data_IF_880798105766
#
_entry.id   IF_880798105766
#
_cell.length_a   1.000
_cell.length_b   1.000
_cell.length_c   1.000
_cell.angle_alpha   90.00
_cell.angle_beta   90.00
_cell.angle_gamma   90.00
#
_symmetry.space_group_name_H-M   'P 1'
#
loop_
_entity.id
_entity.type
_entity.pdbx_description
1 polymer ?
#
# COMPACT_ATOMS: atom_id res chain seq x y z
N UNK A 1 -28.76 13.75 -13.49
CA UNK A 1 -28.03 15.19 -13.16
C UNK A 1 -26.84 14.44 -14.04
N UNK A 2 -26.59 14.67 -14.92
CA UNK A 2 -24.81 14.62 -15.52
C UNK A 2 -24.12 15.28 -15.02
N UNK A 3 -23.36 15.24 -14.32
CA UNK A 3 -22.00 15.30 -13.26
C UNK A 3 -20.65 15.57 -14.86
N UNK A 4 -20.08 16.57 -14.23
CA UNK A 4 -19.36 17.07 -15.91
C UNK A 4 -18.15 15.66 -15.81
N UNK A 5 -17.83 15.35 -16.71
CA UNK A 5 -16.64 14.63 -17.54
C UNK A 5 -15.60 15.87 -17.61
N UNK A 6 -14.27 15.41 -16.59
CA UNK A 6 -13.06 16.18 -16.74
C UNK A 6 -12.01 15.66 -17.43
N UNK A 7 -11.38 16.25 -18.04
CA UNK A 7 -9.97 16.58 -19.02
C UNK A 7 -9.17 15.51 -18.46
N UNK A 8 -8.72 14.74 -19.52
CA UNK A 8 -7.28 13.31 -19.36
C UNK A 8 -6.44 13.20 -19.64
N UNK A 9 -5.61 14.50 -19.30
CA UNK A 9 -4.09 15.16 -19.14
C UNK A 9 -3.37 15.34 -17.83
N UNK A 10 -4.17 15.62 -16.78
CA UNK A 10 -3.52 16.11 -15.76
C UNK A 10 -3.25 14.52 -14.71
N UNK A 11 -1.71 15.02 -13.73
CA UNK A 11 -1.51 13.94 -12.55
C UNK A 11 -2.55 13.78 -11.66
N UNK A 12 -3.42 12.66 -11.51
CA UNK A 12 -4.37 12.26 -10.54
C UNK A 12 -3.45 11.69 -9.38
N UNK A 13 -4.03 11.75 -8.10
CA UNK A 13 -3.76 10.62 -7.39
C UNK A 13 -5.09 9.82 -7.01
N UNK A 14 -3.89 8.85 -6.95
CA UNK A 14 -4.28 7.15 -6.66
C UNK A 14 -4.73 6.16 -5.65
N UNK A 15 -5.94 5.69 -5.14
CA UNK A 15 -5.87 4.72 -3.99
C UNK A 15 -4.69 3.53 -4.13
N UNK A 16 -4.20 3.01 -3.22
CA UNK A 16 -3.57 1.49 -3.82
C UNK A 16 -4.33 0.60 -4.74
N UNK A 17 -5.29 0.32 -4.53
CA UNK A 17 -6.32 -1.06 -4.92
C UNK A 17 -6.26 -0.52 -6.61
N UNK A 18 -6.27 1.04 -6.85
CA UNK A 18 -5.99 1.09 -8.29
C UNK A 18 -4.87 0.90 -8.53
N UNK A 19 -3.87 0.72 -7.81
CA UNK A 19 -2.17 0.58 -8.49
C UNK A 19 -2.06 -0.36 -9.18
N UNK A 20 -2.75 -1.61 -9.26
CA UNK A 20 -2.78 -3.07 -9.68
C UNK A 20 -1.95 -3.04 -11.17
N UNK A 21 -2.14 -2.19 -11.97
CA UNK A 21 -2.09 -1.42 -13.33
C UNK A 21 -1.49 -0.36 -14.02
N UNK A 22 -0.97 1.10 -12.65
CA UNK A 22 -0.07 2.34 -13.26
C UNK A 22 0.62 2.22 -12.15
N UNK A 23 1.88 2.20 -13.01
CA UNK A 23 2.94 2.60 -12.25
C UNK A 23 3.49 3.96 -12.25
N UNK A 24 3.83 4.69 -11.01
CA UNK A 24 4.56 5.72 -10.69
C UNK A 24 4.51 5.89 -9.27
N UNK A 25 5.79 6.49 -8.52
CA UNK A 25 5.98 6.13 -7.01
C UNK A 25 6.81 7.43 -6.93
N UNK A 26 6.21 8.24 -5.62
CA UNK A 26 7.07 8.96 -5.18
C UNK A 26 7.64 8.65 -3.51
N UNK A 27 8.39 9.42 -3.07
CA UNK A 27 9.04 8.67 -1.67
C UNK A 27 7.31 9.49 -1.00
N UNK A 28 6.85 8.55 0.11
CA UNK A 28 6.24 8.94 1.03
C UNK A 28 6.59 9.01 1.89
N UNK A 29 7.07 9.77 2.34
CA UNK A 29 8.04 10.45 3.92
C UNK A 29 6.68 9.88 5.29
N UNK A 30 5.25 9.96 4.53
CA UNK A 30 4.37 9.22 6.01
C UNK A 30 3.45 8.19 5.00
N UNK A 31 4.33 6.85 4.93
CA UNK A 31 3.72 5.40 4.72
C UNK A 31 3.00 4.99 5.25
N UNK A 32 2.19 5.96 6.63
CA UNK A 32 1.40 5.34 7.04
C UNK A 32 0.08 6.01 7.05
N UNK A 33 -0.06 6.59 5.53
CA UNK A 33 -1.24 6.83 4.86
C UNK A 33 -1.92 6.56 3.84
N UNK A 34 -1.31 5.04 3.59
CA UNK A 34 -1.66 4.65 2.02
C UNK A 34 -1.60 5.03 1.07
N UNK A 35 -1.35 6.20 0.72
CA UNK A 35 -1.62 6.84 -0.69
C UNK A 35 -0.11 6.71 -1.19
N UNK A 36 -0.05 7.35 -2.62
CA UNK A 36 1.30 7.23 -3.00
C UNK A 36 0.82 8.45 -4.47
N UNK A 37 1.84 9.22 -4.66
CA UNK A 37 2.14 10.00 -5.85
C UNK A 37 2.17 9.89 -7.14
N UNK A 38 1.52 10.36 -7.92
CA UNK A 38 2.06 9.51 -9.76
C UNK A 38 2.92 11.03 -10.43
N UNK A 39 4.58 10.53 -10.04
CA UNK A 39 5.27 11.77 -10.79
C UNK A 39 6.67 10.74 -11.28
N UNK A 40 7.28 11.29 -12.93
CA UNK A 40 7.50 10.83 -14.01
C UNK A 40 9.09 10.42 -13.65
N UNK A 41 9.54 9.58 -12.52
CA UNK A 41 10.82 8.79 -12.48
C UNK A 41 9.96 7.21 -12.04
N UNK A 42 10.07 6.44 -13.01
CA UNK A 42 9.92 5.20 -13.01
C UNK A 42 11.18 4.49 -12.39
N UNK A 43 10.52 3.45 -11.47
CA UNK A 43 11.54 2.23 -10.95
C UNK A 43 10.76 1.00 -10.82
N UNK A 44 11.53 -0.06 -11.27
CA UNK A 44 10.74 -1.14 -12.05
C UNK A 44 10.32 -2.02 -10.16
N UNK A 45 9.16 -2.26 -10.28
CA UNK A 45 8.92 -3.28 -8.66
C UNK A 45 10.21 -4.56 -8.68
N UNK A 46 10.29 -4.83 -7.71
CA UNK A 46 11.21 -5.93 -7.62
C UNK A 46 10.69 -7.63 -7.16
N UNK A 47 11.29 -8.26 -7.78
CA UNK A 47 10.66 -9.99 -7.67
C UNK A 47 9.67 -10.59 -6.60
N UNK A 48 10.27 -9.81 -5.53
CA UNK A 48 9.54 -10.30 -4.41
C UNK A 48 8.11 -9.77 -4.25
N UNK A 49 7.63 -8.98 -5.18
CA UNK A 49 6.30 -8.14 -5.23
C UNK A 49 5.53 -9.14 -6.45
N UNK A 50 5.70 -9.50 -7.34
CA UNK A 50 5.16 -10.45 -8.10
C UNK A 50 4.43 -11.64 -7.52
N UNK A 51 5.20 -12.56 -6.43
CA UNK A 51 4.51 -13.44 -6.28
C UNK A 51 2.93 -13.33 -4.97
N UNK A 52 3.64 -11.90 -4.60
CA UNK A 52 2.41 -11.21 -3.65
C UNK A 52 1.44 -10.89 -4.30
N UNK A 53 1.34 -10.47 -5.83
CA UNK A 53 0.45 -9.76 -6.61
C UNK A 53 -0.37 -10.89 -6.93
N UNK A 54 0.44 -12.20 -7.23
CA UNK A 54 -0.53 -13.54 -7.69
C UNK A 54 -1.36 -14.20 -6.95
N UNK A 55 -1.15 -13.87 -5.72
CA UNK A 55 -2.05 -14.56 -4.74
C UNK A 55 -3.09 -13.43 -4.43
N UNK A 56 -2.73 -12.10 -4.71
CA UNK A 56 -3.52 -11.16 -4.29
C UNK A 56 -5.43 -11.40 -5.52
N UNK A 57 -4.42 -11.77 -6.97
CA UNK A 57 -5.71 -12.05 -8.15
C UNK A 57 -6.03 -12.84 -7.65
N UNK A 58 -5.79 -14.48 -7.31
CA UNK A 58 -6.48 -15.94 -6.82
C UNK A 58 -6.95 -15.08 -5.96
N UNK A 59 -7.18 -14.47 -4.86
CA UNK A 59 -8.10 -14.39 -3.72
C UNK A 59 -9.15 -13.09 -4.23
N UNK A 60 -8.83 -12.12 -5.11
CA UNK A 60 -9.92 -11.26 -6.07
C UNK A 60 -10.74 -12.36 -6.73
N UNK A 61 -10.47 -13.45 -7.50
CA UNK A 61 -11.11 -14.22 -8.47
C UNK A 61 -12.31 -14.78 -7.90
N UNK A 62 -11.58 -15.43 -6.36
CA UNK A 62 -12.69 -16.24 -5.05
C UNK A 62 -13.40 -15.19 -4.94
N UNK A 63 -13.02 -14.05 -4.68
CA UNK A 63 -14.43 -13.07 -3.81
C UNK A 63 -15.09 -12.61 -5.26
N UNK A 64 -14.89 -13.06 -6.34
CA UNK A 64 -15.83 -12.38 -7.45
C UNK A 64 -16.82 -13.50 -7.39
N UNK A 65 -16.31 -14.58 -7.10
CA UNK A 65 -17.49 -16.00 -6.77
C UNK A 65 -18.43 -15.69 -5.90
N UNK A 66 -18.70 -14.99 -4.67
CA UNK A 66 -19.42 -14.74 -4.05
C UNK A 66 -20.76 -13.83 -4.85
N UNK A 67 -20.54 -13.09 -6.01
CA UNK A 67 -21.58 -12.62 -6.57
C UNK A 67 -21.45 -12.80 -8.00
N UNK A 68 -21.90 -14.10 -8.10
CA UNK A 68 -22.08 -14.66 -9.55
C UNK A 68 -22.74 -14.12 -10.62
N UNK A 69 -23.58 -13.19 -10.52
CA UNK A 69 -23.80 -11.80 -11.20
C UNK A 69 -23.40 -10.94 -10.96
N UNK A 70 -22.40 -10.34 -10.83
CA UNK A 70 -21.28 -9.36 -10.73
C UNK A 70 -20.70 -8.82 -12.28
N UNK A 71 -20.85 -7.73 -12.64
CA UNK A 71 -20.18 -6.99 -13.50
C UNK A 71 -19.06 -6.68 -13.42
N UNK A 72 -17.80 -7.66 -13.87
CA UNK A 72 -16.36 -7.15 -14.40
C UNK A 72 -15.84 -6.23 -15.19
N UNK A 73 -15.41 -4.83 -14.75
CA UNK A 73 -14.86 -3.97 -15.54
C UNK A 73 -13.27 -4.13 -15.62
N UNK A 74 -12.99 -4.92 -14.43
CA UNK A 74 -11.28 -5.27 -14.21
C UNK A 74 -10.48 -5.76 -15.81
N UNK A 75 -11.27 -5.38 -16.96
CA UNK A 75 -10.04 -5.43 -17.84
C UNK A 75 -9.89 -4.25 -18.34
N UNK A 76 -11.12 -2.71 -18.02
CA UNK A 76 -10.98 -2.00 -18.45
C UNK A 76 -9.37 -1.26 -17.92
N UNK A 77 -8.36 -0.23 -18.95
CA UNK A 77 -7.60 0.39 -18.56
C UNK A 77 -7.50 1.84 -18.82
N UNK A 78 -6.97 2.73 -18.12
CA UNK A 78 -6.86 3.79 -18.53
C UNK A 78 -7.82 4.92 -17.12
N UNK A 79 -8.33 5.91 -17.14
CA UNK A 79 -8.86 6.45 -15.71
C UNK A 79 -10.67 6.70 -16.60
N UNK A 80 -10.64 7.42 -17.67
CA UNK A 80 -12.25 7.46 -18.23
C UNK A 80 -12.98 6.22 -18.59
N UNK A 81 -12.34 5.31 -19.25
CA UNK A 81 -12.99 3.85 -19.60
C UNK A 81 -13.28 3.42 -19.03
N UNK A 82 -12.81 2.83 -17.99
CA UNK A 82 -13.67 2.31 -16.20
C UNK A 82 -14.47 3.23 -15.82
N UNK A 83 -14.49 4.26 -15.69
CA UNK A 83 -15.36 5.58 -15.05
C UNK A 83 -16.84 5.48 -15.90
N UNK A 84 -16.88 5.62 -17.00
CA UNK A 84 -17.70 5.21 -18.04
C UNK A 84 -18.79 4.53 -17.99
N UNK A 85 -18.07 3.21 -18.00
CA UNK A 85 -17.93 1.67 -17.81
C UNK A 85 -19.15 1.77 -16.28
N UNK A 86 -18.50 2.38 -15.39
CA UNK A 86 -18.72 1.86 -13.98
C UNK A 86 -20.42 2.94 -13.81
N UNK A 87 -20.86 4.14 -14.48
CA UNK A 87 -21.58 4.81 -14.43
C UNK A 87 -22.75 3.92 -15.21
N UNK A 88 -22.41 3.23 -16.59
CA UNK A 88 -23.41 2.30 -16.81
C UNK A 88 -23.86 1.45 -16.09
N UNK A 89 -22.89 1.03 -15.41
CA UNK A 89 -23.31 -0.82 -14.39
C UNK A 89 -24.10 -0.10 -13.52
N UNK A 90 -23.94 0.87 -12.75
CA UNK A 90 -24.46 1.27 -11.65
C UNK A 90 -26.38 1.15 -11.80
N UNK A 91 -27.15 1.84 -13.25
CA UNK A 91 -28.40 1.03 -13.47
C UNK A 91 -28.71 -0.10 -13.51
N UNK A 92 -27.43 -0.53 -13.45
CA UNK A 92 -28.22 -2.45 -13.80
C UNK A 92 -28.55 -3.31 -12.25
N UNK A 93 -28.57 -2.22 -11.17
CA UNK A 93 -28.35 -2.89 -9.43
C UNK A 93 -27.98 -4.14 -9.14
N UNK A 94 -26.84 -4.44 -10.00
CA UNK A 94 -25.99 -5.25 -9.50
C UNK A 94 -24.52 -5.51 -9.11
N UNK A 95 -24.10 -6.11 -8.49
CA UNK A 95 -22.53 -5.99 -7.91
C UNK A 95 -21.76 -5.58 -9.29
N UNK A 96 -20.61 -4.69 -9.22
CA UNK A 96 -19.64 -4.67 -9.67
C UNK A 96 -17.95 -4.56 -9.28
N UNK A 97 -17.20 -5.16 -10.34
CA UNK A 97 -15.97 -5.48 -9.45
C UNK A 97 -14.95 -4.05 -10.50
N UNK A 98 -13.94 -3.76 -9.74
CA UNK A 98 -13.24 -3.35 -10.78
C UNK A 98 -13.74 -1.43 -10.89
N UNK A 99 -14.96 -1.26 -9.71
CA UNK A 99 -15.76 -0.07 -9.81
C UNK A 99 -14.91 1.11 -9.57
N UNK A 100 -14.87 2.08 -10.70
CA UNK A 100 -13.86 3.49 -10.65
C UNK A 100 -14.88 5.05 -10.82
N UNK A 101 -14.12 5.62 -10.18
CA UNK A 101 -14.79 6.64 -9.88
C UNK A 101 -13.48 7.99 -9.69
N UNK A 102 -14.17 9.28 -9.48
CA UNK A 102 -12.71 10.32 -9.92
C UNK A 102 -13.40 11.58 -9.29
N UNK A 103 -13.17 11.75 -8.50
CA UNK A 103 -13.22 13.16 -7.05
C UNK A 103 -12.04 14.10 -6.54
N UNK A 104 -12.74 15.64 -7.13
CA UNK A 104 -11.92 16.31 -6.88
C UNK A 104 -10.02 15.81 -7.03
N UNK A 105 -9.81 15.68 -8.54
CA UNK A 105 -8.42 15.33 -8.98
C UNK A 105 -7.89 13.85 -8.07
N UNK A 106 -8.81 13.20 -7.99
CA UNK A 106 -8.42 11.64 -7.29
C UNK A 106 -9.42 10.55 -8.37
N UNK A 107 -8.61 9.78 -8.60
CA UNK A 107 -9.38 8.92 -8.98
C UNK A 107 -8.81 7.24 -7.89
N UNK A 108 -10.15 6.29 -7.79
CA UNK A 108 -10.46 5.33 -7.16
C UNK A 108 -11.25 4.49 -7.72
N UNK A 109 -10.61 2.86 -7.47
CA UNK A 109 -11.08 1.88 -7.85
C UNK A 109 -11.09 0.86 -6.50
N UNK A 110 -12.25 0.57 -6.48
CA UNK A 110 -12.25 -0.81 -5.63
C UNK A 110 -12.21 -2.11 -6.00
N UNK A 111 -12.27 -2.89 -5.21
CA UNK A 111 -12.55 -4.45 -6.06
C UNK A 111 -13.99 -4.82 -6.07
N UNK A 112 -14.47 -4.48 -5.39
CA UNK A 112 -16.02 -5.05 -5.28
C UNK A 112 -16.78 -3.55 -4.83
N UNK A 113 -18.02 -3.18 -5.37
CA UNK A 113 -19.17 -2.12 -4.72
C UNK A 113 -20.34 -3.49 -5.13
N UNK A 114 -21.71 -3.43 -4.03
CA UNK A 114 -22.84 -4.03 -4.00
C UNK A 114 -23.69 -3.21 -3.36
N UNK A 115 -25.01 -3.47 -4.29
CA UNK A 115 -25.93 -2.52 -4.17
C UNK A 115 -27.06 -3.14 -2.87
N UNK A 116 -27.34 -2.11 -2.23
CA UNK A 116 -28.27 -2.52 -0.75
C UNK A 116 -29.66 -2.19 -1.23
N UNK A 117 -30.44 -2.78 -0.62
CA UNK A 117 -32.33 -3.06 -0.57
C UNK A 117 -32.64 -1.20 -0.83
N UNK A 118 -32.15 -0.50 0.04
CA UNK A 118 -32.37 0.90 -0.28
C UNK A 118 -31.74 1.81 -1.02
N UNK A 119 -31.14 1.36 -2.01
CA UNK A 119 -30.88 2.02 -3.11
C UNK A 119 -28.95 2.31 -3.02
N UNK A 120 -28.61 2.08 -1.89
CA UNK A 120 -27.30 2.65 -1.55
C UNK A 120 -26.48 1.60 -1.66
N UNK A 121 -24.90 1.78 -1.53
CA UNK A 121 -23.89 0.42 -2.16
C UNK A 121 -23.10 0.35 -0.72
N UNK A 122 -23.08 -1.07 -0.53
CA UNK A 122 -21.46 -1.21 0.21
C UNK A 122 -20.20 -1.38 -0.94
N UNK A 123 -19.75 -0.92 -0.17
CA UNK A 123 -17.92 -1.15 -0.72
C UNK A 123 -16.98 -2.33 0.10
N UNK A 124 -16.30 -3.17 -0.88
CA UNK A 124 -15.91 -4.01 -0.36
C UNK A 124 -14.55 -4.10 -1.02
N UNK A 125 -13.46 -4.23 -0.17
CA UNK A 125 -11.76 -4.10 -0.12
C UNK A 125 -11.61 -5.63 0.07
N UNK A 126 -10.75 -6.17 -0.74
CA UNK A 126 -10.78 -7.96 -0.69
C UNK A 126 -8.66 -7.73 -0.64
N UNK A 127 -8.82 -8.53 0.04
CA UNK A 127 -6.80 -9.09 1.04
C UNK A 127 -7.04 -10.18 0.96
N UNK A 128 -5.82 -10.52 0.71
CA UNK A 128 -4.96 -12.11 0.44
C UNK A 128 -4.85 -12.02 2.07
N UNK A 129 -4.24 -11.15 2.86
CA UNK A 129 -4.48 -11.62 4.13
C UNK A 129 -5.04 -12.20 5.35
N UNK A 130 -4.90 -12.92 6.10
CA UNK A 130 -5.41 -13.87 6.86
C UNK A 130 -6.24 -13.00 7.90
N UNK A 131 -7.83 -13.28 8.42
CA UNK A 131 -8.33 -12.21 9.46
C UNK A 131 -7.24 -12.35 10.96
N UNK A 132 -7.11 -11.65 11.39
CA UNK A 132 -6.34 -11.67 13.07
C UNK A 132 -7.49 -11.36 13.64
N UNK A 133 -7.67 -11.78 15.27
CA UNK A 133 -8.41 -11.26 15.80
C UNK A 133 -8.18 -9.89 16.53
N UNK A 134 -6.86 -9.38 16.38
CA UNK A 134 -6.07 -8.14 16.01
C UNK A 134 -5.96 -7.00 15.23
N UNK A 135 -5.90 -5.88 15.22
CA UNK A 135 -5.93 -4.76 14.68
C UNK A 135 -4.21 -4.54 14.36
N UNK A 136 -3.55 -5.36 13.69
CA UNK A 136 -1.96 -5.30 13.47
C UNK A 136 -2.14 -3.79 12.43
N UNK A 137 -1.04 -3.14 12.76
CA UNK A 137 -0.74 -2.02 11.33
C UNK A 137 -1.16 -2.11 10.00
N UNK A 138 -0.89 -3.13 9.35
CA UNK A 138 -1.74 -2.98 8.24
C UNK A 138 -3.30 -3.28 8.06
N UNK A 139 -4.06 -3.21 9.43
CA UNK A 139 -5.54 -3.17 9.18
C UNK A 139 -5.65 -1.29 8.88
N UNK A 140 -4.70 -1.01 9.40
CA UNK A 140 -4.81 0.66 9.69
C UNK A 140 -4.49 1.12 7.96
N UNK A 141 -3.70 0.71 7.82
CA UNK A 141 -3.46 1.12 5.92
C UNK A 141 -4.71 1.02 5.30
N UNK A 142 -5.12 0.01 5.40
CA UNK A 142 -6.37 -0.80 4.61
C UNK A 142 -7.78 0.03 4.98
N UNK A 143 -7.76 0.78 6.03
CA UNK A 143 -8.84 1.42 6.61
C UNK A 143 -8.76 2.61 6.15
N UNK A 144 -7.84 3.14 5.55
CA UNK A 144 -7.32 4.40 5.15
C UNK A 144 -7.62 4.32 3.42
N UNK A 145 -6.91 3.22 3.23
CA UNK A 145 -7.49 3.02 1.51
C UNK A 145 -9.35 3.04 1.35
N UNK A 146 -9.84 2.26 2.18
CA UNK A 146 -11.38 2.37 1.97
C UNK A 146 -11.99 4.04 2.64
N UNK A 147 -10.89 4.26 3.68
CA UNK A 147 -11.75 6.09 3.64
C UNK A 147 -12.01 6.82 2.60
N UNK A 148 -10.40 6.77 1.98
CA UNK A 148 -9.88 7.70 0.55
C UNK A 148 -11.20 7.21 -0.73
N UNK A 149 -11.52 5.87 -1.34
CA UNK A 149 -12.11 5.75 -1.90
C UNK A 149 -13.09 5.92 -1.53
N UNK A 150 -14.18 5.78 -0.58
CA UNK A 150 -15.46 6.43 0.40
C UNK A 150 -15.65 7.66 0.14
N UNK A 151 -14.55 8.83 0.37
CA UNK A 151 -14.47 9.88 -0.07
C UNK A 151 -14.52 10.13 -1.31
N UNK A 152 -13.82 9.34 -2.33
CA UNK A 152 -13.63 10.22 -3.69
C UNK A 152 -15.36 9.62 -4.24
N UNK A 153 -15.94 8.39 -3.68
CA UNK A 153 -17.36 7.74 -4.28
C UNK A 153 -18.11 8.77 -3.86
N UNK A 154 -18.85 8.91 -2.64
CA UNK A 154 -19.39 10.10 -1.92
C UNK A 154 -19.27 11.32 -2.59
N UNK A 155 -17.76 12.11 -2.99
CA UNK A 155 -17.67 13.00 -3.65
C UNK A 155 -18.62 13.04 -5.17
N UNK A 156 -17.96 11.57 -5.84
CA UNK A 156 -18.53 11.59 -7.03
C UNK A 156 -20.08 11.09 -6.84
N UNK A 157 -20.96 11.67 -6.05
CA UNK A 157 -22.57 11.29 -6.09
C UNK A 157 -22.55 9.47 -5.56
N UNK A 158 -22.10 8.82 -5.44
CA UNK A 158 -22.40 7.49 -4.74
C UNK A 158 -22.55 7.46 -3.32
N UNK A 159 -24.20 7.03 -3.27
CA UNK A 159 -24.40 6.58 -1.81
C UNK A 159 -24.01 5.50 -1.28
N UNK A 160 -22.88 5.86 -0.30
CA UNK A 160 -22.16 4.77 0.62
C UNK A 160 -23.11 3.94 1.64
N UNK A 161 -23.50 2.74 1.92
CA UNK A 161 -23.92 2.54 3.46
C UNK A 161 -22.79 1.85 4.24
N UNK A 162 -22.10 1.27 3.88
CA UNK A 162 -21.35 0.48 4.84
C UNK A 162 -20.21 0.02 3.85
N UNK A 163 -18.33 -0.35 4.34
CA UNK A 163 -17.34 -0.45 3.84
C UNK A 163 -16.81 -1.96 4.56
N UNK A 164 -16.27 -2.96 3.94
CA UNK A 164 -16.32 -4.15 4.92
C UNK A 164 -14.64 -4.36 3.73
N UNK A 165 -14.22 -5.07 4.63
CA UNK A 165 -12.84 -5.84 4.63
C UNK A 165 -13.45 -7.48 3.53
N UNK A 166 -12.50 -8.01 3.02
CA UNK A 166 -13.03 -9.49 2.72
C UNK A 166 -11.75 -10.22 2.62
N UNK A 167 -11.53 -10.98 3.70
CA UNK A 167 -9.97 -11.64 4.38
C UNK A 167 -10.05 -13.13 3.88
N UNK A 168 -9.30 -13.68 4.01
CA UNK A 168 -8.95 -15.38 3.89
C UNK A 168 -9.68 -15.35 4.76
N UNK A 169 -10.17 -16.59 5.52
CA UNK A 169 -10.31 -17.45 6.64
C UNK A 169 -9.50 -18.28 7.19
N UNK A 170 -8.98 -17.79 8.56
CA UNK A 170 -7.83 -18.83 8.81
C UNK A 170 -8.45 -19.91 9.35
N UNK A 171 -9.43 -19.84 9.60
CA UNK A 171 -10.45 -21.08 10.24
C UNK A 171 -10.76 -21.95 9.43
N UNK A 172 -10.77 -21.66 8.12
CA UNK A 172 -11.08 -22.97 6.84
C UNK A 172 -10.13 -24.02 6.97
N UNK A 173 -11.00 -24.74 7.04
CA UNK A 173 -10.19 -26.38 6.76
C UNK A 173 -10.57 -26.80 5.41
N UNK A 174 -10.01 -27.05 4.47
CA UNK A 174 -10.21 -27.23 3.18
C UNK A 174 -11.00 -28.97 2.72
N UNK A 175 -12.31 -29.23 2.91
CA UNK A 175 -12.50 -30.30 2.66
C UNK A 175 -13.23 -30.89 1.23
N UNK A 176 -12.98 -31.11 0.30
CA UNK A 176 -13.19 -31.36 -1.04
C UNK A 176 -12.81 -29.86 -1.37
N UNK A 177 -14.09 -29.43 -2.23
CA UNK A 177 -14.25 -28.45 -3.44
C UNK A 177 -14.12 -27.28 -2.39
N UNK A 178 -13.71 -26.11 -3.04
CA UNK A 178 -13.25 -24.79 -2.18
C UNK A 178 -14.38 -24.54 -2.50
N UNK A 179 -15.52 -23.46 -0.92
CA UNK A 179 -16.63 -23.03 -1.05
C UNK A 179 -15.91 -21.38 -0.79
N UNK A 180 -16.31 -20.62 -1.71
CA UNK A 180 -15.80 -19.28 -1.45
C UNK A 180 -16.40 -18.74 -0.26
N UNK A 181 -17.84 -19.13 -0.06
CA UNK A 181 -17.92 -18.37 1.30
C UNK A 181 -17.82 -18.84 2.87
N UNK A 182 -17.20 -20.06 2.47
CA UNK A 182 -15.95 -20.69 3.68
C UNK A 182 -15.17 -19.48 4.12
N UNK A 183 -14.13 -20.08 2.82
CA UNK A 183 -12.98 -19.12 2.37
C UNK A 183 -12.73 -17.80 2.82
N UNK A 184 -14.05 -17.19 2.73
CA UNK A 184 -13.85 -15.61 2.64
C UNK A 184 -14.49 -15.42 3.98
N UNK A 185 -13.58 -14.31 4.98
CA UNK A 185 -14.39 -14.14 6.19
C UNK A 185 -14.90 -12.50 5.42
N UNK A 186 -16.17 -11.53 5.82
CA UNK A 186 -16.29 -10.07 5.52
C UNK A 186 -16.43 -9.95 6.62
N UNK A 187 -15.49 -8.63 7.01
CA UNK A 187 -15.79 -7.67 7.98
C UNK A 187 -16.24 -6.42 7.79
N UNK A 188 -17.05 -5.76 8.98
CA UNK A 188 -17.51 -4.68 8.76
C UNK A 188 -16.09 -4.11 9.26
N UNK A 189 -15.94 -2.62 8.56
CA UNK A 189 -15.44 -1.85 9.37
C UNK A 189 -15.97 -0.42 8.87
N UNK A 190 -17.09 0.04 9.37
CA UNK A 190 -17.87 0.89 8.43
C UNK A 190 -17.71 2.32 9.55
N UNK A 191 -17.67 1.82 11.04
CA UNK A 191 -17.57 3.04 11.46
C UNK A 191 -15.64 3.22 12.15
N UNK A 192 -15.09 2.57 11.67
CA UNK A 192 -13.50 2.84 11.48
C UNK A 192 -13.52 3.73 10.13
N UNK A 193 -13.84 3.27 9.35
CA UNK A 193 -13.92 4.27 7.94
C UNK A 193 -14.49 5.55 8.28
N UNK A 194 -15.38 5.75 8.84
CA UNK A 194 -15.87 7.22 9.16
C UNK A 194 -15.20 7.89 10.10
N UNK A 195 -14.61 7.29 11.35
CA UNK A 195 -13.74 7.96 12.09
C UNK A 195 -12.46 8.65 11.19
N UNK A 196 -11.96 8.14 9.96
CA UNK A 196 -10.65 8.61 9.58
C UNK A 196 -11.46 9.55 8.31
N UNK A 197 -12.39 9.67 7.90
CA UNK A 197 -13.08 10.29 6.66
C UNK A 197 -12.70 12.22 6.74
N UNK A 198 -13.02 12.31 8.34
CA UNK A 198 -12.80 14.13 8.25
C UNK A 198 -11.38 14.08 7.62
N UNK A 199 -10.59 13.63 7.64
CA UNK A 199 -8.81 13.55 7.95
C UNK A 199 -8.76 13.65 6.21
N UNK A 200 -9.32 13.07 5.68
CA UNK A 200 -9.15 12.17 4.39
C UNK A 200 -9.00 13.84 3.11
N UNK A 201 -9.42 14.59 3.61
CA UNK A 201 -9.14 16.29 2.27
C UNK A 201 -8.78 16.80 2.92
N UNK A 202 -7.90 17.19 3.97
CA UNK A 202 -6.36 17.71 4.81
C UNK A 202 -5.33 16.62 3.80
N UNK A 203 -5.44 15.96 4.02
CA UNK A 203 -4.35 14.54 3.09
C UNK A 203 -4.60 14.86 2.20
N UNK A 204 -5.24 14.93 1.85
CA UNK A 204 -5.63 14.72 -0.10
C UNK A 204 -4.70 16.60 -0.41
N UNK A 205 -5.54 17.38 0.12
CA UNK A 205 -4.91 18.98 0.03
C UNK A 205 -3.18 18.70 -0.04
N UNK A 206 -2.60 18.23 1.30
CA UNK A 206 -0.95 17.67 1.10
C UNK A 206 -0.33 17.36 0.24
N UNK A 207 -0.88 15.93 -0.44
CA UNK A 207 -0.18 15.29 -1.62
C UNK A 207 -0.27 15.79 -2.71
N UNK A 208 -1.78 16.83 -2.92
CA UNK A 208 -1.87 17.63 -4.27
C UNK A 208 -0.25 19.15 -3.69
N UNK A 209 -0.05 19.39 -3.17
CA UNK A 209 0.83 20.02 -2.97
C UNK A 209 2.02 19.74 -3.40
N UNK A 210 2.32 18.77 -2.45
CA UNK A 210 3.58 17.97 -2.86
C UNK A 210 3.58 17.51 -4.50
N UNK A 211 2.45 17.32 -5.45
CA UNK A 211 2.51 17.13 -6.39
C UNK A 211 2.61 17.75 -7.44
N UNK A 212 2.57 19.34 -7.08
CA UNK A 212 2.60 20.84 -7.25
C UNK A 212 4.42 21.30 -7.47
N UNK A 213 5.07 20.79 -6.52
CA UNK A 213 6.34 20.78 -6.47
C UNK A 213 7.02 20.28 -7.85
N UNK A 214 7.83 21.90 -8.50
CA UNK A 214 8.71 21.37 -9.81
C UNK A 214 9.43 20.61 -9.24
N UNK A 215 10.35 20.49 -8.05
CA UNK A 215 11.59 19.98 -8.21
C UNK A 215 10.98 18.72 -6.48
N UNK A 216 11.49 17.45 -6.48
CA UNK A 216 11.40 16.30 -5.93
C UNK A 216 11.70 17.14 -4.19
N UNK A 217 10.48 17.04 -3.05
CA UNK A 217 11.29 17.52 -2.12
C UNK A 217 12.45 16.93 -1.24
N UNK A 218 13.15 17.50 -0.49
CA UNK A 218 14.61 16.75 0.18
C UNK A 218 13.70 16.26 1.39
N UNK A 219 13.62 14.79 1.51
CA UNK A 219 13.53 14.26 1.95
C UNK A 219 14.70 12.94 2.66
N UNK A 220 14.82 13.26 3.42
CA UNK A 220 15.96 12.17 4.15
C UNK A 220 15.32 10.76 4.66
N UNK A 221 16.28 10.14 4.38
CA UNK A 221 15.96 8.77 4.47
C UNK A 221 15.75 7.78 5.75
N UNK A 222 14.59 7.40 6.09
CA UNK A 222 14.33 7.71 7.93
C UNK A 222 13.69 5.88 8.07
N UNK A 223 13.28 5.46 9.08
CA UNK A 223 12.82 4.06 9.19
C UNK A 223 11.43 3.75 8.55
N UNK A 224 10.39 5.34 7.86
CA UNK A 224 9.70 4.96 6.89
C UNK A 224 9.93 4.53 5.83
N UNK A 225 11.18 4.34 5.43
CA UNK A 225 11.62 3.52 4.07
C UNK A 225 11.49 2.06 3.86
N UNK A 226 11.17 1.64 4.97
CA UNK A 226 10.39 0.10 5.57
C UNK A 226 9.26 -0.07 5.92
N UNK A 227 8.61 0.40 6.47
CA UNK A 227 7.00 0.36 6.93
C UNK A 227 6.17 1.12 6.41
N UNK A 228 5.12 0.28 6.23
CA UNK A 228 4.65 -0.84 6.61
C UNK A 228 5.62 -1.87 5.54
N UNK A 229 5.99 -1.96 4.85
CA UNK A 229 6.54 -2.51 3.75
C UNK A 229 7.92 -1.44 2.77
N UNK A 230 8.76 -2.43 2.12
CA UNK A 230 9.74 -1.91 1.74
C UNK A 230 9.89 -0.52 0.45
N UNK A 231 10.56 0.14 0.58
CA UNK A 231 10.41 1.12 -0.36
C UNK A 231 10.90 0.75 -2.10
N UNK A 232 10.03 1.05 -2.70
CA UNK A 232 10.39 0.73 -4.52
C UNK A 232 11.39 2.02 -4.90
N UNK A 233 11.41 3.03 -3.73
CA UNK A 233 12.76 3.99 -4.48
C UNK A 233 13.71 4.17 -3.56
N UNK A 234 13.89 2.21 -2.77
CA UNK A 234 15.02 2.39 -1.89
C UNK A 234 16.50 2.48 -3.12
N UNK A 235 16.44 2.12 -4.26
CA UNK A 235 17.99 2.28 -5.48
C UNK A 235 18.11 3.68 -5.44
N UNK A 236 17.68 4.43 -5.43
CA UNK A 236 17.61 5.99 -6.42
C UNK A 236 17.72 6.92 -4.90
N UNK A 237 16.80 6.81 -3.39
CA UNK A 237 17.09 7.22 -2.70
C UNK A 237 18.57 6.84 -1.93
N UNK A 238 18.42 6.09 -2.15
CA UNK A 238 20.03 4.79 -0.83
C UNK A 238 21.21 5.27 -2.12
N UNK A 239 21.06 5.76 -3.42
CA UNK A 239 22.74 5.92 -3.79
C UNK A 239 23.80 6.80 -3.24
N UNK A 240 23.63 7.34 -2.28
CA UNK A 240 24.46 8.00 -1.67
C UNK A 240 25.33 7.33 -0.43
N UNK A 241 24.46 6.31 -0.37
CA UNK A 241 25.12 5.19 0.73
C UNK A 241 26.02 4.54 -0.13
N UNK A 242 27.82 4.45 0.65
CA UNK A 242 28.30 3.17 0.55
C UNK A 242 28.14 1.72 0.47
N UNK A 243 28.98 0.74 -0.27
CA UNK A 243 28.75 -0.33 0.02
C UNK A 243 28.83 -1.35 1.29
N UNK A 244 29.47 -0.75 2.10
CA UNK A 244 29.92 -1.19 3.50
C UNK A 244 28.90 -0.20 4.19
N UNK A 245 27.69 0.13 4.02
CA UNK A 245 26.93 0.91 4.86
C UNK A 245 26.77 0.66 6.12
N UNK A 246 26.22 1.52 7.21
CA UNK A 246 26.03 1.15 8.30
C UNK A 246 24.94 0.47 8.56
N UNK A 247 23.93 0.56 7.64
CA UNK A 247 22.71 -0.53 7.63
C UNK A 247 23.36 -2.16 7.18
N UNK A 248 24.49 -2.30 6.60
CA UNK A 248 24.81 -3.76 6.93
C UNK A 248 25.99 -4.13 8.26
N UNK A 249 25.09 -3.27 9.06
CA UNK A 249 25.61 -4.18 10.55
C UNK A 249 25.16 -5.02 11.06
N UNK A 250 24.89 -6.45 11.38
CA UNK A 250 24.83 -7.35 11.82
C UNK A 250 23.95 -7.15 12.95
N UNK A 251 21.94 -7.36 12.83
CA UNK A 251 21.79 -7.20 13.62
C UNK A 251 21.04 -5.65 14.20
N UNK A 252 21.36 -4.71 13.12
CA UNK A 252 21.86 -3.36 13.67
C UNK A 252 20.09 -2.81 14.32
N UNK A 253 18.98 -3.70 14.09
CA UNK A 253 17.94 -3.08 14.25
C UNK A 253 17.62 -0.95 14.25
N UNK A 254 17.58 -0.55 15.37
CA UNK A 254 18.01 0.62 15.23
C UNK A 254 18.80 1.83 15.25
N UNK A 255 20.18 0.63 15.38
CA UNK A 255 21.17 1.57 15.15
C UNK A 255 21.96 1.90 13.93
N UNK A 256 21.63 1.43 12.88
CA UNK A 256 21.90 2.02 11.80
C UNK A 256 21.64 3.29 11.48
N UNK A 257 20.02 3.40 12.04
CA UNK A 257 19.50 5.02 11.63
C UNK A 257 20.26 5.83 12.39
N UNK A 258 20.57 5.75 14.14
CA UNK A 258 20.81 6.89 14.56
C UNK A 258 22.26 6.83 14.62
N UNK A 259 23.24 6.16 13.39
CA UNK A 259 24.53 6.49 13.08
C UNK A 259 24.23 7.14 11.86
N UNK A 260 23.06 6.72 10.99
CA UNK A 260 23.02 7.97 10.14
C UNK A 260 22.44 9.36 10.29
N UNK A 261 21.68 9.23 11.40
CA UNK A 261 21.11 10.85 12.10
C UNK A 261 22.85 11.50 12.70
N UNK A 262 23.83 10.94 12.75
CA UNK A 262 25.22 11.55 13.30
C UNK A 262 26.24 11.62 12.01
N UNK A 263 25.61 11.17 10.67
CA UNK A 263 26.52 11.75 9.70
C UNK A 263 27.29 10.28 9.31
N UNK A 264 27.14 9.41 10.33
CA UNK A 264 28.08 8.27 10.12
C UNK A 264 27.82 6.84 9.11
N UNK A 265 28.24 7.17 7.88
CA UNK A 265 27.34 6.29 7.05
C UNK A 265 28.42 4.83 6.25
N UNK A 266 29.54 4.55 7.33
CA UNK A 266 30.47 3.37 6.79
C UNK A 266 30.66 2.62 8.11
N UNK A 267 30.70 1.05 8.28
CA UNK A 267 30.58 0.27 9.33
C UNK A 267 32.60 1.07 10.15
N UNK A 268 33.52 1.46 9.30
CA UNK A 268 34.55 1.50 9.80
C UNK A 268 34.69 2.65 10.63
N UNK A 269 33.57 3.68 10.39
CA UNK A 269 33.32 5.09 10.73
C UNK A 269 32.36 4.93 11.88
N UNK A 270 32.53 4.00 12.32
CA UNK A 270 31.68 3.68 14.15
C UNK A 270 32.04 3.97 15.05
N UNK A 271 32.02 5.23 16.01
CA UNK A 271 32.89 5.12 16.80
C UNK A 271 32.88 4.61 18.16
N UNK A 272 34.29 4.28 18.53
CA UNK A 272 34.61 3.34 19.87
C UNK A 272 33.77 3.27 21.16
N UNK A 273 32.86 4.57 21.31
CA UNK A 273 31.68 5.02 22.57
C UNK A 273 30.30 4.14 21.96
N UNK A 274 30.20 4.25 20.58
CA UNK A 274 28.96 3.76 20.16
C UNK A 274 28.48 2.25 20.66
N UNK A 275 27.24 2.32 20.97
CA UNK A 275 26.93 0.83 22.17
C UNK A 275 26.83 0.13 20.74
N UNK A 276 27.88 -1.13 20.52
CA UNK A 276 28.02 -2.21 20.07
C UNK A 276 27.53 -3.86 20.71
N UNK A 277 27.54 -5.14 20.41
CA UNK A 277 27.25 -6.01 20.86
C UNK A 277 28.84 -6.66 20.76
N UNK A 278 29.02 -7.93 20.72
CA UNK A 278 30.26 -8.70 20.78
C UNK A 278 30.78 -8.81 18.77
N UNK A 279 29.28 -8.83 18.31
CA UNK A 279 29.63 -10.08 16.89
C UNK A 279 29.55 -7.82 15.91
N UNK A 280 28.83 -7.43 16.35
CA UNK A 280 29.08 -5.48 16.00
C UNK A 280 30.04 -5.07 16.06
N UNK A 281 31.00 -4.79 17.28
CA UNK A 281 32.07 -4.86 17.40
C UNK A 281 33.29 -5.55 16.91
N UNK A 282 33.27 -6.97 16.98
CA UNK A 282 34.11 -7.52 15.68
C UNK A 282 33.65 -7.42 14.44
N UNK A 283 32.47 -6.52 13.97
CA UNK A 283 32.67 -6.66 12.49
C UNK A 283 32.95 -5.45 12.30
N UNK A 284 32.66 -4.13 12.95
CA UNK A 284 33.69 -2.77 13.09
C UNK A 284 35.07 -3.26 12.47
N UNK A 285 35.55 -4.00 13.36
CA UNK A 285 37.13 -4.54 13.74
C UNK A 285 37.60 -4.67 12.26
N UNK A 286 36.71 -5.53 11.63
CA UNK A 286 36.73 -6.64 10.41
C UNK A 286 36.68 -5.13 9.31
N UNK A 287 35.80 -4.52 9.26
CA UNK A 287 36.31 -3.34 8.29
C UNK A 287 37.15 -2.28 8.24
N UNK A 288 37.38 -2.02 9.39
CA UNK A 288 38.85 -1.16 9.91
C UNK A 288 40.05 -1.98 9.24
N UNK A 289 40.36 -2.90 9.80
CA UNK A 289 41.58 -3.74 9.54
C UNK A 289 41.79 -4.48 8.41
N UNK A 290 40.65 -4.39 7.43
CA UNK A 290 40.84 -5.71 6.31
C UNK A 290 40.69 -7.34 6.60
N UNK A 291 40.97 -7.19 8.05
CA UNK A 291 41.36 -8.73 8.53
C UNK A 291 40.35 -9.61 8.73
N UNK A 292 39.82 -10.90 8.57
CA UNK A 292 38.83 -11.37 9.04
C UNK A 292 38.73 -11.56 10.80
N UNK A 293 38.13 -11.76 11.28
CA UNK A 293 37.63 -11.93 12.56
C UNK A 293 37.72 -13.58 12.96
N UNK A 294 39.06 -14.21 13.36
CA UNK A 294 39.04 -15.70 13.65
C UNK A 294 38.51 -15.90 15.34
N UNK A 295 37.77 -16.57 15.50
CA UNK A 295 37.09 -16.49 16.87
C UNK A 295 37.98 -17.88 17.30
N UNK A 296 38.94 -17.78 18.79
CA UNK A 296 39.83 -18.58 18.72
C UNK A 296 38.95 -19.57 19.97
N UNK A 297 37.52 -19.72 20.04
CA UNK A 297 37.34 -20.51 20.56
C UNK A 297 36.03 -21.49 20.08
N UNK A 298 35.96 -21.32 18.50
CA UNK A 298 35.29 -21.81 17.46
C UNK A 298 35.54 -23.20 17.90
N UNK A 299 34.61 -24.18 18.66
CA UNK A 299 34.91 -25.70 18.88
C UNK A 299 34.25 -26.72 17.96
N UNK A 300 35.24 -26.97 16.82
CA UNK A 300 34.86 -27.87 15.71
C UNK A 300 33.71 -29.10 16.61
#
# INVERSE_FOLDING_TARGET
MALPLVDGSGLRMESRSSRKRNTSLVCNVRKRCGFTITTKRCCRPSTHHAAIFEQGHTVGDWAKKLFPRGIDLGRLTGFEKPVRATHTALRKGRAIFEASFTYNSCFSRADIIVPTEDGRWDIIEVKSSGAPDDIGDLREVYLQDLAFQRYVYEGAGLLVRNSYLLLLNKKYLRSGVIDPQQLLARVDVTDRVNALLPRVPAKVEEMRGGLALSQCPEVKVSRHCSTPYDCALTDACWSFLPQSSVFNLRDGRSKPWDLLARGILRIEDVPADFSLNAQQSSQVACHRTGLPYMDQHAKQ
#
